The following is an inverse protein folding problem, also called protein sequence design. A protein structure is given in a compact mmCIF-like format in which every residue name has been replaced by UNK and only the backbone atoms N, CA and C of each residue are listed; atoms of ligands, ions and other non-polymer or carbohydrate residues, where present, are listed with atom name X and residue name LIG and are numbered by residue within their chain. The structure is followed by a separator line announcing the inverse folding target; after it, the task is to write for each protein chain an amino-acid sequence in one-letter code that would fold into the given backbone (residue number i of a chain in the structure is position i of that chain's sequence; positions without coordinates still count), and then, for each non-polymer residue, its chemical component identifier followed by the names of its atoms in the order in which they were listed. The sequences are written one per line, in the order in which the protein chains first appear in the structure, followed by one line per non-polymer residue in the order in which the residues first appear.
data_IF_999362271616
#
_entry.id   IF_999362271616
#
_cell.length_a   1.000
_cell.length_b   1.000
_cell.length_c   1.000
_cell.angle_alpha   90.00
_cell.angle_beta   90.00
_cell.angle_gamma   90.00
#
_symmetry.space_group_name_H-M   'P 1'
#
loop_
_entity.id
_entity.type
_entity.pdbx_description
1 polymer ?
#
# COMPACT_ATOMS: atom_id res chain seq x y z
N UNK A 1 -2.57 -25.62 -2.16
CA UNK A 1 -2.50 -24.50 -2.90
C UNK A 1 -2.94 -24.41 -3.81
N UNK A 2 -3.74 -22.89 -3.47
CA UNK A 2 -5.14 -23.10 -4.63
C UNK A 2 -4.54 -21.77 -5.81
N UNK A 3 -4.24 -22.34 -7.12
CA UNK A 3 -4.53 -21.64 -8.36
C UNK A 3 -5.38 -20.20 -7.78
N UNK A 4 -4.15 -19.00 -7.92
CA UNK A 4 -4.48 -18.17 -8.36
C UNK A 4 -5.31 -17.69 -9.91
N UNK A 5 -6.66 -17.51 -9.86
CA UNK A 5 -7.51 -17.51 -11.32
C UNK A 5 -6.53 -16.78 -12.24
N UNK A 6 -5.82 -17.23 -13.60
CA UNK A 6 -5.53 -16.79 -14.84
C UNK A 6 -5.69 -15.82 -14.84
N UNK A 7 -7.14 -14.91 -14.52
CA UNK A 7 -7.59 -13.50 -14.69
C UNK A 7 -7.35 -12.56 -13.07
N UNK A 8 -6.22 -12.95 -12.68
CA UNK A 8 -6.07 -11.63 -11.79
C UNK A 8 -5.61 -10.28 -12.95
N UNK A 9 -6.79 -9.34 -13.63
CA UNK A 9 -6.74 -8.08 -13.74
C UNK A 9 -5.05 -7.80 -14.34
N UNK A 10 -3.99 -8.27 -15.31
CA UNK A 10 -2.65 -7.46 -15.49
C UNK A 10 -3.15 -6.09 -16.04
N UNK A 11 -4.18 -6.05 -16.43
CA UNK A 11 -4.56 -4.52 -16.82
C UNK A 11 -4.21 -3.51 -15.75
N UNK A 12 -3.80 -2.28 -16.18
CA UNK A 12 -3.61 -1.06 -15.96
C UNK A 12 -4.39 -0.22 -15.89
N UNK A 13 -5.28 0.45 -15.13
CA UNK A 13 -4.78 0.21 -13.55
C UNK A 13 -5.68 -1.17 -13.10
N UNK A 14 -5.59 -1.47 -11.85
CA UNK A 14 -5.57 -2.59 -11.43
C UNK A 14 -7.11 -2.37 -10.70
N UNK A 15 -7.95 -3.37 -10.96
CA UNK A 15 -9.27 -3.39 -10.67
C UNK A 15 -9.50 -3.15 -8.91
N UNK A 16 -10.67 -2.64 -8.50
CA UNK A 16 -11.34 -2.85 -7.33
C UNK A 16 -10.54 -3.77 -6.28
N UNK A 17 -11.06 -5.42 -6.88
CA UNK A 17 -10.95 -6.41 -6.06
C UNK A 17 -9.54 -6.88 -6.25
N UNK A 18 -8.48 -6.22 -6.91
CA UNK A 18 -7.03 -6.83 -7.19
C UNK A 18 -6.67 -7.25 -5.76
N UNK A 19 -5.85 -8.13 -5.17
CA UNK A 19 -5.60 -7.83 -4.11
C UNK A 19 -4.38 -7.31 -4.43
N UNK A 20 -3.31 -6.78 -5.34
CA UNK A 20 -2.28 -5.75 -5.21
C UNK A 20 -2.48 -4.55 -4.74
N UNK A 21 -3.74 -4.21 -5.12
CA UNK A 21 -4.31 -2.97 -4.53
C UNK A 21 -4.58 -2.78 -3.12
N UNK A 22 -5.03 -4.14 -2.78
CA UNK A 22 -4.75 -3.64 -1.15
C UNK A 22 -3.31 -4.30 -0.53
N UNK A 23 -2.57 -4.70 -1.32
CA UNK A 23 -1.04 -5.05 -0.66
C UNK A 23 -0.93 -3.53 -0.55
N UNK A 24 -0.86 -2.60 -2.08
CA UNK A 24 -0.25 -0.91 -2.21
C UNK A 24 -0.73 -0.36 -1.22
N UNK A 25 -1.88 -0.26 -0.43
CA UNK A 25 -2.82 0.48 -0.08
C UNK A 25 -2.17 0.30 1.84
N UNK A 26 -1.79 -1.00 1.95
CA UNK A 26 -1.58 -1.13 3.01
C UNK A 26 0.15 -0.69 2.83
N UNK A 27 0.97 -0.54 2.11
CA UNK A 27 2.14 -0.08 2.31
C UNK A 27 2.09 1.94 1.90
N UNK A 28 1.49 1.93 1.26
CA UNK A 28 0.88 3.50 1.82
C UNK A 28 0.47 4.06 3.18
N UNK A 29 -0.22 3.22 3.45
CA UNK A 29 -0.97 3.55 5.01
C UNK A 29 0.77 3.50 5.73
N UNK A 30 1.89 2.91 5.71
CA UNK A 30 2.72 2.19 6.27
C UNK A 30 3.95 3.34 6.17
N UNK A 31 4.17 3.66 4.98
CA UNK A 31 5.27 4.93 4.71
C UNK A 31 4.29 6.81 5.30
N UNK A 32 3.15 6.65 5.32
CA UNK A 32 2.75 7.81 5.36
C UNK A 32 2.89 7.72 7.31
N UNK A 33 2.60 6.99 7.86
CA UNK A 33 2.42 6.74 9.23
C UNK A 33 4.47 6.79 9.57
N UNK A 34 4.97 6.29 8.94
CA UNK A 34 6.61 6.56 8.79
C UNK A 34 6.79 8.21 8.67
N UNK A 35 6.43 8.67 7.85
CA UNK A 35 6.60 10.30 7.19
C UNK A 35 6.18 11.14 8.28
N UNK A 36 4.45 10.68 9.06
CA UNK A 36 4.17 11.69 10.19
C UNK A 36 4.84 11.30 11.31
N UNK A 37 5.68 10.10 11.72
CA UNK A 37 6.46 9.89 13.27
C UNK A 37 7.46 11.07 12.64
N UNK A 38 8.30 10.39 11.85
CA UNK A 38 9.46 11.70 11.26
C UNK A 38 9.03 13.12 11.82
N UNK A 39 8.19 13.73 10.76
CA UNK A 39 7.78 15.04 10.88
C UNK A 39 7.32 15.30 12.93
N UNK A 40 6.81 14.44 13.32
CA UNK A 40 6.81 14.92 14.43
C UNK A 40 7.83 14.70 15.57
N UNK A 41 8.81 14.25 15.18
CA UNK A 41 10.80 14.05 15.81
C UNK A 41 10.97 15.46 15.41
N UNK A 42 11.19 15.89 14.10
CA UNK A 42 11.90 16.51 13.84
C UNK A 42 11.19 18.27 14.49
N UNK A 43 9.89 18.23 14.51
CA UNK A 43 9.29 19.33 15.77
C UNK A 43 9.64 18.82 17.38
N UNK A 44 10.02 18.25 17.43
CA UNK A 44 10.02 17.90 19.11
C UNK A 44 11.46 17.90 18.98
N UNK A 45 12.36 18.06 17.90
CA UNK A 45 14.06 18.52 18.26
C UNK A 45 14.55 19.96 17.78
N UNK A 46 13.06 21.00 17.61
CA UNK A 46 13.70 22.40 17.08
C UNK A 46 12.21 22.72 17.87
#
# INVERSE_FOLDING_TARGET
MGKVKKKCCRSTPRCKKCPVVALLKARDKAKKKALKKERKKDKKAA
#
